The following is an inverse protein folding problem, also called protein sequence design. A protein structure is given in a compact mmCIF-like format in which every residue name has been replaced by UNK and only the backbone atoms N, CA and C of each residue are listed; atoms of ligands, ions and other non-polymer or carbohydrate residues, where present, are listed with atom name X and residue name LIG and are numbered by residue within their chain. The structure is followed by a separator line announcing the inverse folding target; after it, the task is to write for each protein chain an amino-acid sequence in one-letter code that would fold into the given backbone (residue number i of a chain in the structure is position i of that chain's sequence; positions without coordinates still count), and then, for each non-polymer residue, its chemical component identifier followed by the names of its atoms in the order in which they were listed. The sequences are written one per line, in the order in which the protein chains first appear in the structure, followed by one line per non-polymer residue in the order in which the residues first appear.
data_IF_420199552356
#
_entry.id   IF_420199552356
#
_cell.length_a   1.000
_cell.length_b   1.000
_cell.length_c   1.000
_cell.angle_alpha   90.00
_cell.angle_beta   90.00
_cell.angle_gamma   90.00
#
_symmetry.space_group_name_H-M   'P 1'
#
loop_
_entity.id
_entity.type
_entity.pdbx_description
1 polymer ?
#
# COMPACT_ATOMS: atom_id res chain seq x y z
N UNK A 1 -13.63 22.50 -2.77
CA UNK A 1 -13.34 21.55 -1.63
C UNK A 1 -12.88 22.20 -0.02
N UNK A 2 -13.68 22.00 1.15
CA UNK A 2 -13.45 23.04 2.27
C UNK A 2 -11.81 22.42 3.06
N UNK A 3 -11.28 23.74 3.24
CA UNK A 3 -10.16 23.52 3.84
C UNK A 3 -10.02 22.56 5.06
N UNK A 4 -11.22 22.77 5.74
CA UNK A 4 -11.25 21.97 7.25
C UNK A 4 -11.84 20.66 6.82
N UNK A 5 -12.02 20.07 5.55
CA UNK A 5 -12.56 18.57 5.71
C UNK A 5 -11.05 18.18 5.73
N UNK A 6 -9.96 18.65 4.26
CA UNK A 6 -9.05 17.76 4.39
C UNK A 6 -8.24 17.98 6.15
N UNK A 7 -8.06 18.59 6.31
CA UNK A 7 -7.87 18.68 8.02
C UNK A 7 -8.20 17.46 8.85
N UNK A 8 -9.14 16.88 8.86
CA UNK A 8 -9.86 16.03 9.86
C UNK A 8 -9.35 14.20 9.08
N UNK A 9 -9.60 14.26 7.46
CA UNK A 9 -9.06 13.40 7.09
C UNK A 9 -7.54 12.96 7.34
N UNK A 10 -6.87 14.25 7.46
CA UNK A 10 -5.17 13.90 7.68
C UNK A 10 -5.07 13.19 8.62
N UNK A 11 -5.90 14.01 9.94
CA UNK A 11 -6.23 13.26 11.38
C UNK A 11 -6.25 11.95 11.76
N UNK A 12 -7.45 11.57 10.26
CA UNK A 12 -8.15 10.08 10.89
C UNK A 12 -6.73 9.08 10.11
N UNK A 13 -6.43 9.63 8.98
CA UNK A 13 -5.13 8.60 8.42
C UNK A 13 -4.13 8.06 8.94
N UNK A 14 -3.56 9.43 10.09
CA UNK A 14 -2.91 9.55 11.03
C UNK A 14 -3.12 8.24 12.04
N UNK A 15 -4.48 8.65 12.58
CA UNK A 15 -4.78 7.62 13.55
C UNK A 15 -4.89 6.14 13.27
N UNK A 16 -5.42 5.75 12.04
CA UNK A 16 -5.36 4.55 11.29
C UNK A 16 -4.00 3.81 11.24
N UNK A 17 -3.19 4.76 11.23
CA UNK A 17 -1.57 4.35 11.13
C UNK A 17 -0.87 4.11 12.39
N UNK A 18 -1.41 5.00 13.48
CA UNK A 18 -1.24 4.69 14.64
C UNK A 18 -1.45 3.70 15.24
N UNK A 19 -3.24 3.08 14.91
CA UNK A 19 -3.65 1.98 15.55
C UNK A 19 -3.23 0.44 14.63
N UNK A 20 -2.59 0.83 13.98
CA UNK A 20 -2.34 -0.72 13.35
C UNK A 20 -1.29 -0.91 13.64
N UNK A 21 -0.48 -0.41 14.75
CA UNK A 21 1.06 -1.25 15.34
C UNK A 21 1.73 -1.19 14.42
N UNK A 22 3.05 -1.35 14.75
CA UNK A 22 4.35 -1.78 13.95
C UNK A 22 4.20 -3.41 13.70
N UNK A 23 5.25 -3.32 12.59
CA UNK A 23 5.51 -4.56 11.92
C UNK A 23 5.92 -5.19 12.72
N UNK A 24 7.32 -4.72 13.84
CA UNK A 24 7.92 -5.64 14.35
C UNK A 24 6.62 -6.64 15.71
N UNK A 25 5.54 -5.69 15.97
CA UNK A 25 4.69 -6.12 17.04
C UNK A 25 3.98 -7.23 16.45
N UNK A 26 3.12 -7.00 14.76
CA UNK A 26 2.43 -7.59 14.32
C UNK A 26 3.22 -9.02 14.05
N UNK A 27 4.16 -8.61 13.12
CA UNK A 27 4.93 -9.82 12.35
C UNK A 27 6.15 -9.17 12.78
N UNK A 28 6.56 -10.38 13.46
CA UNK A 28 8.19 -10.15 14.33
C UNK A 28 9.37 -10.96 13.77
N UNK A 29 9.08 -12.27 13.02
CA UNK A 29 9.01 -13.06 11.82
C UNK A 29 9.95 -12.05 10.33
N UNK A 30 9.08 -11.23 10.48
CA UNK A 30 9.18 -10.10 8.40
C UNK A 30 10.15 -8.94 8.79
N UNK A 31 11.28 -9.45 7.86
CA UNK A 31 12.52 -8.70 7.91
C UNK A 31 12.05 -7.25 7.14
N UNK A 32 11.39 -7.18 6.23
CA UNK A 32 10.77 -6.59 5.38
C UNK A 32 9.77 -6.77 4.09
N UNK A 33 9.36 -6.19 4.03
CA UNK A 33 7.95 -5.92 3.02
C UNK A 33 8.23 -4.77 1.63
N UNK A 34 8.68 -5.27 0.43
CA UNK A 34 9.17 -4.51 -0.57
C UNK A 34 7.63 -4.56 -1.51
N UNK A 35 7.53 -3.59 -1.61
CA UNK A 35 5.97 -3.16 -2.81
C UNK A 35 6.31 -2.34 -3.76
N UNK A 36 6.76 -2.57 -4.90
CA UNK A 36 7.80 -2.20 -6.45
C UNK A 36 5.80 -2.04 -7.31
N UNK A 37 5.25 -0.63 -7.71
CA UNK A 37 4.84 -0.67 -8.74
C UNK A 37 4.84 -0.06 -9.67
N UNK A 38 4.18 -0.15 -10.77
CA UNK A 38 4.17 0.42 -11.94
C UNK A 38 2.60 1.15 -12.01
N UNK A 39 2.78 2.73 -12.24
CA UNK A 39 1.60 2.98 -12.47
C UNK A 39 0.90 3.20 -13.88
N UNK A 40 -0.20 2.98 -14.02
CA UNK A 40 -0.90 3.12 -15.49
C UNK A 40 -2.22 4.62 -15.21
N UNK A 41 -2.74 4.74 -16.20
CA UNK A 41 -3.64 6.11 -16.23
C UNK A 41 -5.17 5.24 -17.08
N UNK A 42 -6.09 4.97 -16.81
CA UNK A 42 -7.12 4.57 -17.74
C UNK A 42 -6.70 3.50 -18.19
N UNK A 43 -7.20 2.82 -19.28
CA UNK A 43 -6.84 1.84 -20.43
C UNK A 43 -5.42 1.73 -21.28
N UNK A 44 -4.57 2.83 -20.87
CA UNK A 44 -3.03 2.79 -21.28
C UNK A 44 -2.70 1.57 -20.60
N UNK A 45 -1.67 0.90 -21.27
CA UNK A 45 -0.63 0.15 -21.08
C UNK A 45 0.34 0.83 -20.74
N UNK A 46 0.93 1.86 -21.01
CA UNK A 46 1.78 3.05 -20.84
C UNK A 46 1.75 2.90 -19.37
N UNK A 47 3.61 2.47 -18.76
CA UNK A 47 3.52 2.85 -17.32
C UNK A 47 3.88 4.61 -17.22
N UNK A 48 3.35 5.26 -16.70
CA UNK A 48 3.74 6.64 -16.14
C UNK A 48 4.35 6.98 -15.53
N UNK A 49 4.72 6.01 -14.38
CA UNK A 49 5.05 6.39 -12.84
C UNK A 49 5.38 4.80 -12.40
N UNK A 50 6.75 5.11 -12.19
CA UNK A 50 7.34 3.43 -10.85
C UNK A 50 7.58 4.25 -9.68
N UNK A 51 7.06 3.22 -8.83
CA UNK A 51 7.09 3.56 -6.95
C UNK A 51 7.13 2.63 -5.93
N UNK A 52 8.36 2.63 -5.72
CA UNK A 52 8.72 1.17 -3.71
C UNK A 52 8.30 1.82 -3.19
N UNK A 53 7.62 1.35 -2.43
CA UNK A 53 7.56 1.49 -1.04
C UNK A 53 8.09 0.29 -0.18
N UNK A 54 8.60 0.43 1.36
CA UNK A 54 9.13 -0.09 2.30
C UNK A 54 8.48 -0.46 3.23
N UNK A 55 8.28 -1.71 3.70
CA UNK A 55 8.05 -1.66 5.22
C UNK A 55 9.11 -2.43 6.02
N UNK A 56 9.76 -1.90 7.38
CA UNK A 56 10.47 -2.22 7.81
C UNK A 56 9.91 -2.67 9.43
N UNK A 57 10.75 -3.37 9.92
CA UNK A 57 10.09 -3.69 11.79
C UNK A 57 9.66 -2.34 12.36
N UNK A 58 10.04 -1.45 12.43
CA UNK A 58 9.22 0.29 12.63
C UNK A 58 8.46 0.65 11.87
N UNK A 59 7.89 -0.19 10.90
CA UNK A 59 6.91 0.89 9.80
C UNK A 59 5.77 0.11 10.70
N UNK A 60 4.43 1.25 10.43
CA UNK A 60 3.21 0.74 10.78
C UNK A 60 2.78 -0.62 9.83
N UNK A 61 2.36 -1.09 10.07
CA UNK A 61 1.25 -1.98 9.51
C UNK A 61 -0.16 -1.61 8.68
N UNK A 62 0.10 -0.80 8.17
CA UNK A 62 -1.08 0.38 7.20
C UNK A 62 -0.83 -0.03 6.01
N UNK A 63 -1.42 -1.23 5.50
CA UNK A 63 -0.48 -1.06 3.97
C UNK A 63 -1.84 -0.70 2.88
N UNK A 64 -2.39 0.64 2.91
CA UNK A 64 -2.98 1.63 2.33
C UNK A 64 -2.40 2.48 2.00
N UNK A 65 -1.68 2.41 0.53
CA UNK A 65 -1.09 3.45 -0.85
C UNK A 65 -2.38 4.53 -1.20
N UNK A 66 -1.87 5.96 -1.03
CA UNK A 66 -2.54 7.16 -1.82
C UNK A 66 -2.18 6.69 -3.32
N UNK A 67 -3.65 7.22 -3.88
CA UNK A 67 -3.33 7.28 -5.24
C UNK A 67 -2.58 9.03 -5.58
N UNK A 68 -1.69 8.46 -6.59
CA UNK A 68 -0.89 10.03 -7.36
C UNK A 68 -1.80 10.91 -8.24
N UNK A 69 -2.73 10.54 -8.74
CA UNK A 69 -3.47 11.41 -10.04
C UNK A 69 -4.00 12.83 -8.59
N UNK A 70 -3.88 13.75 -8.99
CA UNK A 70 -3.52 15.16 -8.58
C UNK A 70 -5.37 14.93 -8.19
N UNK A 71 -6.35 14.92 -8.45
CA UNK A 71 -7.62 14.84 -8.58
C UNK A 71 -8.26 13.61 -8.10
N UNK A 72 -7.74 12.82 -7.58
CA UNK A 72 -8.24 11.46 -6.70
C UNK A 72 -8.78 11.88 -5.30
N UNK A 73 -10.19 11.88 -5.34
CA UNK A 73 -10.58 12.02 -4.43
C UNK A 73 -10.88 10.56 -3.64
N UNK A 74 -10.32 10.86 -1.93
CA UNK A 74 -10.81 9.18 -1.12
C UNK A 74 -10.52 7.78 -1.84
N UNK A 75 -9.19 7.83 -3.00
CA UNK A 75 -9.03 6.98 -3.70
C UNK A 75 -7.67 6.50 -3.03
N UNK A 76 -6.98 5.20 -3.61
CA UNK A 76 -5.73 4.49 -3.17
C UNK A 76 -6.22 2.93 -3.69
N UNK A 77 -5.32 2.43 -2.91
CA UNK A 77 -4.68 0.59 -3.26
C UNK A 77 -4.68 0.54 -1.85
N UNK A 78 -6.12 -0.42 -1.10
CA UNK A 78 -5.85 -1.06 -0.35
C UNK A 78 -4.64 -2.59 -0.42
N UNK A 79 -3.87 -2.77 -0.06
CA UNK A 79 -2.98 -4.00 -0.45
C UNK A 79 -2.69 -4.82 1.34
N UNK A 80 -4.10 -4.10 1.92
CA UNK A 80 -3.61 -5.00 3.52
C UNK A 80 -3.59 -6.47 3.00
N UNK A 81 -5.22 -6.73 2.86
CA UNK A 81 -5.27 -7.92 2.29
C UNK A 81 -4.26 -8.93 1.32
N UNK A 82 -4.11 -8.63 0.63
CA UNK A 82 -2.66 -9.38 0.23
C UNK A 82 -1.63 -9.93 0.74
N UNK A 83 -0.70 -8.12 1.22
CA UNK A 83 0.34 -8.27 2.21
C UNK A 83 0.14 -9.38 3.61
N UNK A 84 -1.01 -9.18 3.96
CA UNK A 84 -1.16 -10.34 5.72
C UNK A 84 -1.56 -11.72 4.96
N UNK A 85 -2.09 -11.96 3.88
CA UNK A 85 -2.26 -13.15 3.53
C UNK A 85 -0.96 -13.97 3.05
N UNK A 86 -0.08 -13.02 2.09
CA UNK A 86 1.47 -13.42 2.05
C UNK A 86 1.95 -13.89 3.02
N UNK A 87 1.79 -12.74 4.16
CA UNK A 87 2.67 -12.86 5.61
C UNK A 87 2.09 -14.35 6.42
N UNK A 88 0.96 -14.39 6.33
CA UNK A 88 0.25 -15.64 6.96
C UNK A 88 0.50 -16.72 6.41
N UNK A 89 1.05 -16.90 4.74
CA UNK A 89 1.17 -17.72 4.01
C UNK A 89 2.32 -17.82 4.50
N UNK A 90 2.80 -17.60 4.72
CA UNK A 90 4.67 -17.23 5.05
C UNK A 90 5.46 -16.98 3.51
N UNK A 91 4.50 -16.92 2.20
CA UNK A 91 4.98 -16.15 1.02
C UNK A 91 6.00 -15.21 0.99
N UNK A 92 7.69 -15.56 -0.28
CA UNK A 92 8.40 -14.84 0.10
C UNK A 92 7.85 -13.76 -1.42
N UNK A 93 7.49 -13.85 -1.92
CA UNK A 93 6.97 -12.92 -3.49
C UNK A 93 5.63 -13.34 -3.89
N UNK A 94 5.01 -11.92 -4.58
CA UNK A 94 3.41 -12.54 -4.92
C UNK A 94 3.41 -10.99 -6.18
N UNK A 95 2.85 -11.00 -7.00
CA UNK A 95 1.84 -10.09 -8.11
C UNK A 95 1.01 -10.05 -8.21
N UNK A 96 0.59 -8.79 -8.54
CA UNK A 96 -0.84 -8.93 -9.37
C UNK A 96 -1.30 -7.40 -9.27
N UNK A 97 -2.86 -6.91 -9.72
CA UNK A 97 -3.10 -5.47 -10.02
C UNK A 97 -4.20 -4.73 -9.12
N UNK A 98 -4.05 -3.42 -9.02
CA UNK A 98 -4.85 -3.25 -7.94
C UNK A 98 -5.31 -1.91 -9.05
N UNK A 99 -7.06 -1.71 -8.73
CA UNK A 99 -7.66 -0.69 -9.24
C UNK A 99 -8.12 0.25 -8.18
N UNK A 100 -7.12 1.79 -8.48
CA UNK A 100 -7.74 2.59 -7.42
C UNK A 100 -9.51 2.88 -7.29
N UNK A 101 -9.43 2.93 -5.27
CA UNK A 101 -11.14 2.99 -4.96
C UNK A 101 -11.62 4.26 -5.43
N UNK A 102 -10.64 4.99 -5.94
CA UNK A 102 -11.49 6.59 -5.73
C UNK A 102 -12.66 6.92 -6.47
N UNK A 103 -13.99 7.53 -6.14
CA UNK A 103 -15.17 8.21 -6.51
C UNK A 103 -14.65 9.38 -7.87
N UNK A 104 -14.91 8.48 -8.85
CA UNK A 104 -14.52 10.11 -9.98
C UNK A 104 -14.81 9.03 -12.00
N UNK A 105 -15.36 9.73 -12.41
CA UNK A 105 -16.09 8.93 -13.91
C UNK A 105 -14.87 9.09 -15.12
N UNK A 106 -13.85 9.41 -14.97
CA UNK A 106 -13.00 8.79 -16.15
C UNK A 106 -11.44 8.79 -15.61
N UNK A 107 -11.26 7.18 -16.03
CA UNK A 107 -9.78 6.29 -15.96
C UNK A 107 -9.31 6.91 -14.53
N UNK A 108 -9.47 5.83 -13.82
CA UNK A 108 -8.72 5.38 -12.59
C UNK A 108 -7.11 5.00 -12.66
N UNK A 109 -6.55 5.45 -11.47
CA UNK A 109 -5.06 5.13 -12.01
C UNK A 109 -5.26 3.39 -11.40
N UNK A 110 -4.72 2.81 -12.06
CA UNK A 110 -4.32 1.38 -11.84
C UNK A 110 -2.84 1.08 -11.70
N UNK A 111 -2.28 0.17 -10.95
CA UNK A 111 -1.24 -0.37 -10.58
C UNK A 111 -0.92 -1.72 -10.90
N UNK A 112 0.08 -2.19 -11.70
CA UNK A 112 0.56 -3.78 -11.58
C UNK A 112 1.50 -3.59 -10.18
N UNK A 113 1.30 -4.77 -9.01
CA UNK A 113 2.27 -4.97 -8.09
C UNK A 113 3.40 -6.07 -8.30
N UNK A 114 4.67 -5.45 -7.78
CA UNK A 114 5.40 -6.92 -6.98
C UNK A 114 5.66 -6.95 -5.51
N UNK A 115 5.22 -7.74 -5.07
CA UNK A 115 5.81 -7.75 -3.44
C UNK A 115 6.81 -8.94 -3.23
N UNK A 116 7.74 -8.41 -2.70
CA UNK A 116 8.97 -9.66 -1.83
C UNK A 116 8.87 -9.11 -0.31
N UNK A 117 8.94 -10.37 0.34
CA UNK A 117 9.08 -10.48 1.71
C UNK A 117 10.00 -11.20 1.79
N UNK A 118 10.89 -10.41 2.90
CA UNK A 118 12.05 -10.84 3.50
C UNK A 118 11.84 -11.60 5.15
N UNK A 119 11.94 -12.89 5.29
CA UNK A 119 11.66 -12.93 6.71
C UNK A 119 12.84 -13.19 7.47
N UNK A 120 12.82 -12.78 8.73
CA UNK A 120 14.03 -13.39 9.65
C UNK A 120 14.55 -14.71 9.32
N UNK A 121 15.74 -14.51 9.32
CA UNK A 121 16.71 -15.96 9.57
C UNK A 121 16.11 -16.54 11.06
N UNK A 122 15.53 -17.59 11.10
CA UNK A 122 15.53 -18.51 12.21
C UNK A 122 16.77 -18.95 12.42
N UNK A 123 17.51 -18.29 13.19
CA UNK A 123 19.04 -18.77 14.22
C UNK A 123 17.81 -20.69 14.41
N UNK A 124 18.83 -21.67 13.86
CA UNK A 124 18.32 -22.74 14.04
C UNK A 124 19.41 -23.24 15.83
#
# INVERSE_FOLDING_TARGET
MNSKLKNSERLQIKQQKADSGLMSERYPNVASVIVAMNYFHGSSDQVIMQRTVNFFPNSNTYFKMECMKRDCIDGGFNMESVITKMMKGQLKSGKGELVCAGKDSAGHARIEYKISIKYNKTSR
#
